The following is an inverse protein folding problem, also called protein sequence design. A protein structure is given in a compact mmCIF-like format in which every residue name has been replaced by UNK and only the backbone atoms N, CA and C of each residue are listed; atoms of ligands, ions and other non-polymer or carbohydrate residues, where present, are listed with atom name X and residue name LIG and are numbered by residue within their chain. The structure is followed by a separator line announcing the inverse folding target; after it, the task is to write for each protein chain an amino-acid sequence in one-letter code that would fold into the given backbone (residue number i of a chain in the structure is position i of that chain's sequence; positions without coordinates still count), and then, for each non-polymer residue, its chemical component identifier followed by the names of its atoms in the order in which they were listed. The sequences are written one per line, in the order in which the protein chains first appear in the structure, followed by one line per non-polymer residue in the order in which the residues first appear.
data_IF_221824061375
#
_entry.id   IF_221824061375
#
_cell.length_a   1.000
_cell.length_b   1.000
_cell.length_c   1.000
_cell.angle_alpha   90.00
_cell.angle_beta   90.00
_cell.angle_gamma   90.00
#
_symmetry.space_group_name_H-M   'P 1'
#
loop_
_entity.id
_entity.type
_entity.pdbx_description
1 polymer ?
#
# COMPACT_ATOMS: atom_id res chain seq x y z
N UNK A 1 -19.76 8.52 -13.71
CA UNK A 1 -20.28 7.19 -13.99
C UNK A 1 -19.81 6.69 -15.20
N UNK A 2 -18.95 5.35 -14.68
CA UNK A 2 -18.55 4.25 -15.73
C UNK A 2 -20.10 3.60 -16.44
N UNK A 3 -20.02 3.72 -17.88
CA UNK A 3 -21.08 2.98 -18.77
C UNK A 3 -20.24 2.19 -19.22
N UNK A 4 -20.17 0.85 -18.48
CA UNK A 4 -19.82 -0.18 -19.29
C UNK A 4 -20.38 -0.77 -20.51
N UNK A 5 -19.89 -1.01 -21.60
CA UNK A 5 -20.51 -1.32 -22.97
C UNK A 5 -21.12 -2.60 -22.54
N UNK A 6 -22.57 -2.91 -22.63
CA UNK A 6 -23.00 -4.34 -22.11
C UNK A 6 -22.37 -5.31 -23.51
N UNK A 7 -21.91 -5.29 -24.47
CA UNK A 7 -21.47 -6.14 -26.04
C UNK A 7 -20.16 -6.74 -25.12
N UNK A 8 -19.37 -6.44 -24.23
CA UNK A 8 -18.00 -6.52 -23.64
C UNK A 8 -18.38 -7.73 -22.82
N UNK A 9 -19.71 -8.15 -22.32
CA UNK A 9 -19.97 -9.32 -21.53
C UNK A 9 -20.50 -10.75 -22.45
N UNK A 10 -20.54 -10.54 -23.54
CA UNK A 10 -20.93 -11.87 -24.39
C UNK A 10 -19.74 -12.55 -24.62
N UNK A 11 -18.51 -12.50 -24.76
CA UNK A 11 -17.51 -13.60 -25.25
C UNK A 11 -16.40 -13.73 -24.35
N UNK A 12 -17.10 -14.03 -22.70
CA UNK A 12 -16.37 -14.89 -21.24
C UNK A 12 -15.94 -16.45 -22.01
N UNK A 13 -15.29 -16.37 -22.88
CA UNK A 13 -14.24 -18.26 -22.76
C UNK A 13 -13.44 -18.39 -21.32
N UNK A 14 -13.37 -19.39 -20.51
CA UNK A 14 -12.15 -19.15 -19.82
C UNK A 14 -11.37 -19.22 -20.42
N UNK A 15 -9.89 -18.71 -19.97
CA UNK A 15 -8.76 -19.37 -20.14
C UNK A 15 -8.21 -20.58 -20.52
N UNK A 16 -7.84 -20.91 -21.79
CA UNK A 16 -7.50 -22.15 -21.60
C UNK A 16 -6.05 -22.90 -20.72
N UNK A 17 -5.54 -21.83 -20.68
CA UNK A 17 -4.42 -21.98 -19.23
C UNK A 17 -4.73 -21.29 -18.08
N UNK A 18 -5.33 -22.32 -16.97
CA UNK A 18 -5.38 -21.59 -15.55
C UNK A 18 -4.25 -20.84 -15.28
N UNK A 19 -4.54 -19.78 -15.02
CA UNK A 19 -3.80 -18.51 -14.77
C UNK A 19 -3.20 -18.87 -13.33
N UNK A 20 -4.06 -19.14 -12.06
CA UNK A 20 -3.46 -18.94 -10.99
C UNK A 20 -2.48 -20.41 -10.71
N UNK A 21 -2.34 -21.94 -11.93
CA UNK A 21 -1.74 -22.64 -11.79
C UNK A 21 -0.16 -22.39 -12.70
N UNK A 22 -0.16 -21.37 -13.56
CA UNK A 22 0.57 -20.81 -14.03
C UNK A 22 1.13 -19.88 -13.03
N UNK A 23 0.98 -19.03 -11.89
CA UNK A 23 1.45 -18.25 -11.38
C UNK A 23 2.07 -19.28 -10.11
N UNK A 24 1.53 -20.05 -9.77
CA UNK A 24 1.65 -21.35 -8.72
C UNK A 24 3.02 -21.55 -9.48
N UNK A 25 3.48 -21.67 -10.16
CA UNK A 25 4.89 -22.71 -10.82
C UNK A 25 5.68 -21.57 -10.48
N UNK A 26 6.08 -20.43 -10.01
CA UNK A 26 6.84 -19.36 -9.54
C UNK A 26 7.21 -19.94 -7.93
N UNK A 27 6.59 -20.21 -7.44
CA UNK A 27 6.61 -21.42 -5.49
C UNK A 27 7.51 -22.33 -6.25
N UNK A 28 7.57 -23.17 -7.04
CA UNK A 28 7.89 -24.71 -8.04
C UNK A 28 9.35 -24.43 -8.22
N UNK A 29 9.77 -23.52 -8.89
CA UNK A 29 10.39 -22.72 -9.51
C UNK A 29 11.70 -22.11 -9.26
N UNK A 30 10.71 -21.43 -7.91
CA UNK A 30 11.93 -20.60 -7.20
C UNK A 30 11.33 -20.37 -5.79
N UNK A 31 11.88 -21.23 -5.32
CA UNK A 31 11.47 -21.44 -3.62
C UNK A 31 12.50 -20.50 -3.04
N UNK A 32 11.72 -19.71 -1.75
CA UNK A 32 12.02 -18.74 -1.02
C UNK A 32 13.30 -19.03 -0.58
N UNK A 33 14.89 -18.47 -0.88
CA UNK A 33 16.12 -18.40 -0.26
C UNK A 33 15.78 -18.00 1.36
N UNK A 34 16.58 -18.84 2.15
CA UNK A 34 16.79 -17.92 3.91
C UNK A 34 16.81 -16.47 3.54
N UNK A 35 16.40 -15.82 4.48
CA UNK A 35 16.12 -14.51 4.60
C UNK A 35 17.17 -13.75 5.27
N UNK A 36 17.95 -12.90 4.25
CA UNK A 36 18.86 -12.61 4.56
C UNK A 36 18.79 -10.70 5.44
N UNK A 37 18.71 -10.07 6.37
CA UNK A 37 18.50 -8.73 6.70
C UNK A 37 19.51 -8.13 6.07
N UNK A 38 18.42 -6.77 5.52
CA UNK A 38 18.44 -5.61 4.84
C UNK A 38 18.51 -4.51 5.55
N UNK A 39 18.92 -3.18 4.79
CA UNK A 39 18.66 -1.51 4.96
C UNK A 39 16.80 -1.41 4.80
N UNK A 40 16.31 -0.93 5.51
CA UNK A 40 15.29 0.19 4.72
C UNK A 40 15.63 0.74 3.20
N UNK A 41 16.43 0.95 3.02
CA UNK A 41 16.88 1.82 1.77
C UNK A 41 16.76 0.70 0.61
N UNK A 42 17.74 -0.37 1.15
CA UNK A 42 17.92 -1.26 0.08
C UNK A 42 16.70 -2.05 -0.57
N UNK A 43 15.53 -2.16 0.64
CA UNK A 43 14.35 -2.63 0.66
C UNK A 43 13.78 -1.97 -0.23
N UNK A 44 13.68 -1.02 -0.13
CA UNK A 44 12.87 0.45 -0.94
C UNK A 44 13.40 0.15 -2.78
N UNK A 45 14.64 -0.07 -2.81
CA UNK A 45 15.39 0.12 -4.08
C UNK A 45 15.02 -1.65 -4.80
N UNK A 46 14.91 -2.53 -3.56
CA UNK A 46 14.62 -3.95 -4.34
C UNK A 46 12.95 -4.26 -4.76
N UNK A 47 12.01 -3.66 -3.86
CA UNK A 47 10.52 -3.15 -4.68
C UNK A 47 10.22 -2.97 -5.89
N UNK A 48 11.47 -1.72 -6.15
CA UNK A 48 11.03 -1.37 -7.55
C UNK A 48 11.80 -2.27 -8.71
N UNK A 49 12.53 -3.10 -8.16
CA UNK A 49 12.85 -4.39 -9.02
C UNK A 49 12.16 -4.57 -10.76
N UNK A 50 11.02 -4.66 -10.88
CA UNK A 50 10.06 -4.73 -11.98
C UNK A 50 10.37 -3.51 -12.83
N UNK A 51 10.25 -2.09 -12.16
CA UNK A 51 10.62 -0.99 -12.93
C UNK A 51 12.01 -0.61 -13.61
N UNK A 52 12.90 -1.45 -12.87
CA UNK A 52 14.46 -1.79 -13.03
C UNK A 52 14.44 -2.49 -14.47
N UNK A 53 13.97 -3.39 -14.49
CA UNK A 53 13.69 -4.34 -15.84
C UNK A 53 12.69 -3.64 -16.92
N UNK A 54 11.98 -3.13 -16.49
CA UNK A 54 11.25 -2.55 -17.69
C UNK A 54 12.11 -1.29 -18.21
N UNK A 55 12.52 -0.69 -17.79
CA UNK A 55 13.29 0.73 -18.23
C UNK A 55 12.56 1.63 -18.22
N UNK A 56 12.90 2.76 -17.51
CA UNK A 56 12.22 4.04 -17.17
C UNK A 56 13.09 4.93 -18.24
N UNK A 57 12.89 5.82 -19.33
CA UNK A 57 13.59 6.51 -19.90
C UNK A 57 14.44 7.46 -19.26
N UNK A 58 15.69 7.63 -19.24
CA UNK A 58 16.73 8.86 -18.44
C UNK A 58 17.13 8.20 -17.61
N UNK A 59 16.58 7.08 -16.70
CA UNK A 59 17.06 6.61 -15.31
C UNK A 59 17.85 5.56 -15.80
N UNK A 60 19.13 5.36 -15.47
CA UNK A 60 20.31 3.94 -15.50
C UNK A 60 19.47 2.52 -15.11
N UNK A 61 19.49 1.24 -16.38
CA UNK A 61 19.15 0.37 -15.76
C UNK A 61 20.23 -0.97 -15.44
N UNK A 62 20.32 -1.76 -15.45
CA UNK A 62 21.09 -3.23 -15.16
C UNK A 62 22.09 -3.33 -15.65
N UNK A 63 22.18 -2.76 -17.60
CA UNK A 63 23.43 -2.56 -18.24
C UNK A 63 24.17 -1.33 -18.04
N UNK A 64 23.51 -0.56 -17.49
CA UNK A 64 24.45 0.85 -17.10
C UNK A 64 24.96 0.71 -15.90
N UNK A 65 24.24 0.57 -14.83
CA UNK A 65 24.17 0.48 -13.57
C UNK A 65 25.11 -0.89 -12.94
N UNK A 66 24.67 -1.66 -13.45
CA UNK A 66 24.93 -3.71 -13.10
C UNK A 66 23.64 -3.67 -11.99
N UNK A 67 24.50 -4.50 -11.01
CA UNK A 67 23.62 -5.33 -10.16
C UNK A 67 23.40 -4.33 -9.35
N UNK A 68 23.68 -2.97 -8.91
CA UNK A 68 23.47 -1.58 -8.15
C UNK A 68 21.96 -1.18 -8.55
N UNK A 69 21.62 -1.32 -9.59
CA UNK A 69 20.40 -1.29 -10.41
C UNK A 69 18.97 -1.36 -9.36
N UNK A 70 19.77 -2.29 -8.93
CA UNK A 70 18.28 -3.15 -8.32
C UNK A 70 18.74 -2.86 -6.44
N UNK A 71 19.95 -2.37 -6.16
CA UNK A 71 19.84 -2.11 -4.49
C UNK A 71 20.67 -0.69 -4.55
N UNK A 72 20.07 0.21 -4.64
CA UNK A 72 20.62 1.76 -5.22
C UNK A 72 19.09 2.80 -5.82
N UNK A 73 18.90 3.51 -5.03
CA UNK A 73 18.28 4.66 -6.29
C UNK A 73 18.71 5.93 -6.78
N UNK A 74 18.78 5.27 -8.07
CA UNK A 74 19.85 6.41 -8.80
C UNK A 74 19.13 7.72 -9.23
N UNK A 75 20.01 8.59 -9.00
CA UNK A 75 19.54 9.90 -10.20
C UNK A 75 19.54 9.75 -11.64
N UNK A 76 18.81 10.49 -12.00
CA UNK A 76 19.23 11.07 -13.81
C UNK A 76 20.60 11.46 -14.13
N UNK A 77 21.29 11.25 -14.65
CA UNK A 77 22.82 11.87 -15.00
C UNK A 77 22.58 13.07 -15.65
N UNK A 78 21.44 13.66 -15.92
CA UNK A 78 22.15 14.58 -17.17
C UNK A 78 20.41 15.41 -17.34
N UNK A 79 20.83 16.65 -17.43
CA UNK A 79 19.45 17.50 -18.01
C UNK A 79 18.46 16.74 -19.04
N UNK A 80 18.96 16.22 -20.22
CA UNK A 80 18.28 15.24 -21.11
C UNK A 80 17.52 13.82 -20.20
N UNK A 81 18.39 13.44 -19.23
CA UNK A 81 18.09 12.24 -19.04
C UNK A 81 16.75 12.71 -17.71
N UNK A 82 17.11 13.61 -17.33
CA UNK A 82 15.91 14.60 -16.20
C UNK A 82 14.68 14.50 -17.18
N UNK A 83 14.58 15.20 -18.88
CA UNK A 83 13.54 16.04 -19.64
C UNK A 83 12.94 14.63 -20.02
N UNK A 84 13.90 13.02 -20.28
CA UNK A 84 13.29 11.99 -20.90
C UNK A 84 12.24 11.17 -20.04
N UNK A 85 12.74 11.31 -18.30
CA UNK A 85 12.39 10.91 -17.52
C UNK A 85 10.27 11.64 -17.14
N UNK A 86 10.55 12.71 -17.23
CA UNK A 86 9.56 13.87 -16.78
C UNK A 86 8.57 13.55 -18.06
N UNK A 87 8.68 13.59 -19.37
CA UNK A 87 8.20 13.36 -20.55
C UNK A 87 7.59 11.94 -20.55
N UNK A 88 8.23 11.11 -20.00
CA UNK A 88 7.44 9.62 -20.18
C UNK A 88 6.31 9.51 -18.85
N UNK A 89 6.71 10.23 -17.88
CA UNK A 89 6.02 10.39 -16.78
C UNK A 89 4.49 11.01 -16.72
N UNK A 90 4.74 12.22 -17.43
CA UNK A 90 3.82 12.78 -17.51
C UNK A 90 3.05 11.98 -19.32
N UNK A 91 3.48 11.69 -20.14
CA UNK A 91 2.98 11.19 -21.13
C UNK A 91 2.28 9.94 -21.42
N UNK A 92 2.71 9.03 -20.32
CA UNK A 92 2.14 7.66 -20.17
C UNK A 92 1.19 7.65 -18.88
N UNK A 93 1.06 8.55 -17.93
CA UNK A 93 0.60 8.27 -16.63
C UNK A 93 -0.09 9.46 -15.97
N UNK A 94 0.00 10.49 -17.41
CA UNK A 94 -0.01 12.30 -16.64
C UNK A 94 0.52 12.90 -15.13
N UNK A 95 1.26 12.27 -14.99
CA UNK A 95 2.52 12.59 -13.72
C UNK A 95 3.06 13.83 -14.37
N UNK A 96 2.89 14.96 -13.20
CA UNK A 96 3.67 16.39 -13.64
C UNK A 96 4.61 16.41 -12.41
N UNK A 97 3.77 16.42 -11.44
CA UNK A 97 4.27 16.74 -9.97
C UNK A 97 4.02 15.66 -9.32
N UNK A 98 4.05 16.65 -7.68
CA UNK A 98 3.55 15.84 -6.57
C UNK A 98 2.15 15.01 -6.38
N UNK A 99 1.31 15.96 -6.32
CA UNK A 99 -0.13 15.68 -6.42
C UNK A 99 -0.61 14.70 -7.65
N UNK A 100 -0.13 15.16 -8.39
CA UNK A 100 -1.08 14.30 -9.89
C UNK A 100 -0.25 12.43 -9.43
N UNK A 101 1.37 12.56 -9.18
CA UNK A 101 1.97 11.34 -8.77
C UNK A 101 1.28 10.42 -7.64
N UNK A 102 0.87 11.55 -6.48
CA UNK A 102 0.02 11.06 -5.28
C UNK A 102 -1.41 9.94 -5.93
N UNK A 103 -2.43 11.30 -6.46
CA UNK A 103 -3.51 10.66 -7.43
C UNK A 103 -2.81 9.71 -7.61
N UNK A 104 -2.28 9.67 -8.85
CA UNK A 104 -1.81 8.04 -10.18
C UNK A 104 -1.97 6.87 -9.02
N UNK A 105 -0.95 7.00 -7.85
CA UNK A 105 -0.50 5.89 -7.01
C UNK A 105 -1.85 5.40 -6.09
N UNK A 106 -2.66 6.10 -5.73
CA UNK A 106 -4.14 6.35 -5.07
C UNK A 106 -5.22 5.87 -5.94
N UNK A 107 -5.50 6.26 -7.26
CA UNK A 107 -6.59 5.67 -7.38
C UNK A 107 -6.09 4.98 -9.03
N UNK A 108 -5.05 4.93 -9.63
CA UNK A 108 -5.00 4.13 -10.51
C UNK A 108 -4.76 3.17 -10.43
N UNK A 109 -3.46 3.16 -9.48
CA UNK A 109 -2.73 1.20 -9.37
C UNK A 109 -3.82 0.75 -8.01
N UNK A 110 -5.03 1.28 -7.66
CA UNK A 110 -5.35 0.71 -6.72
C UNK A 110 -6.40 -0.59 -6.90
N UNK A 111 -6.00 -1.90 -7.31
CA UNK A 111 -6.67 -3.31 -7.91
C UNK A 111 -6.74 -3.81 -6.96
N UNK A 112 -5.38 -4.02 -5.43
CA UNK A 112 -6.33 -4.86 -4.46
C UNK A 112 -7.10 -4.46 -3.53
N UNK A 113 -7.29 -3.05 -3.26
CA UNK A 113 -8.45 -3.01 -2.71
C UNK A 113 -9.90 -3.17 -3.52
N UNK A 114 -10.21 -3.53 -4.43
CA UNK A 114 -11.04 -3.73 -5.78
C UNK A 114 -11.12 -5.70 -5.09
N UNK A 115 -9.59 -6.45 -4.69
CA UNK A 115 -9.71 -7.51 -4.23
C UNK A 115 -10.55 -7.77 -2.91
N UNK A 116 -10.09 -6.66 -2.14
CA UNK A 116 -10.63 -6.93 -0.47
C UNK A 116 -12.32 -6.75 -0.54
N UNK A 117 -12.63 -5.63 -1.80
CA UNK A 117 -14.48 -5.74 -1.49
C UNK A 117 -14.39 -7.13 -2.49
N UNK A 118 -14.36 -7.87 -3.15
CA UNK A 118 -14.75 -9.29 -3.83
C UNK A 118 -14.53 -10.00 -2.45
N UNK A 119 -13.26 -9.94 -1.57
CA UNK A 119 -12.95 -10.84 -0.45
C UNK A 119 -14.38 -10.82 0.37
N UNK A 120 -14.86 -9.58 0.63
CA UNK A 120 -16.06 -9.64 1.46
C UNK A 120 -17.15 -10.14 1.19
N UNK A 121 -17.62 -10.34 -0.40
CA UNK A 121 -18.38 -11.26 -1.07
C UNK A 121 -18.35 -12.57 -0.73
N UNK A 122 -16.97 -12.98 -1.02
CA UNK A 122 -16.62 -14.96 -0.96
C UNK A 122 -16.89 -15.25 0.56
N UNK A 123 -16.55 -14.62 1.76
CA UNK A 123 -16.41 -14.75 3.32
C UNK A 123 -18.41 -13.97 3.32
N UNK A 124 -19.34 -14.07 2.60
CA UNK A 124 -21.09 -13.86 2.84
C UNK A 124 -20.85 -12.47 3.86
N UNK A 125 -19.87 -11.50 3.83
CA UNK A 125 -20.24 -10.54 4.21
C UNK A 125 -19.85 -9.09 3.74
N UNK A 126 -20.55 -8.69 2.41
CA UNK A 126 -20.19 -7.60 1.37
C UNK A 126 -20.04 -6.44 2.19
N UNK A 127 -19.06 -5.82 1.50
CA UNK A 127 -18.96 -4.72 2.18
C UNK A 127 -19.79 -3.24 1.48
N UNK A 128 -20.87 -3.58 0.73
CA UNK A 128 -21.60 -2.87 0.07
C UNK A 128 -22.87 -3.63 -0.86
N UNK A 129 -24.06 -3.08 -0.64
CA UNK A 129 -24.95 -3.86 -1.60
C UNK A 129 -24.95 -3.52 -3.02
N UNK A 130 -25.17 -5.23 -3.51
CA UNK A 130 -24.87 -5.18 -4.97
C UNK A 130 -26.29 -4.15 -5.68
N UNK A 131 -26.92 -4.08 -5.08
CA UNK A 131 -28.84 -3.49 -5.45
C UNK A 131 -28.45 -2.29 -6.14
N UNK A 132 -27.23 -1.39 -5.28
CA UNK A 132 -27.58 0.01 -5.28
C UNK A 132 -26.56 0.15 -6.75
N UNK A 133 -25.92 -0.97 -7.07
CA UNK A 133 -25.26 -0.66 -8.49
C UNK A 133 -26.06 -1.02 -9.56
N UNK A 134 -25.99 -0.01 -10.40
CA UNK A 134 -26.93 -0.10 -12.16
C UNK A 134 -26.34 -0.95 -12.70
N UNK A 135 -27.21 -1.70 -13.48
CA UNK A 135 -27.26 -3.31 -14.36
C UNK A 135 -25.66 -2.98 -14.50
N UNK A 136 -24.99 -1.85 -15.63
CA UNK A 136 -23.64 -2.62 -16.18
C UNK A 136 -22.71 -2.30 -14.61
N UNK A 137 -22.58 -1.36 -14.27
CA UNK A 137 -22.13 -1.67 -12.80
C UNK A 137 -22.04 -2.99 -12.52
N UNK A 138 -22.79 -3.58 -11.90
CA UNK A 138 -23.50 -4.74 -11.26
C UNK A 138 -22.68 -5.93 -12.41
N UNK A 139 -22.94 -5.64 -13.18
CA UNK A 139 -22.51 -6.59 -14.41
C UNK A 139 -20.96 -6.79 -14.26
N UNK A 140 -20.33 -5.57 -14.82
CA UNK A 140 -18.76 -5.06 -14.49
C UNK A 140 -17.84 -6.00 -12.88
N UNK A 141 -18.83 -5.64 -11.96
CA UNK A 141 -18.36 -5.99 -10.54
C UNK A 141 -18.17 -7.65 -10.97
N UNK A 142 -19.36 -8.11 -11.08
CA UNK A 142 -19.66 -9.82 -10.91
C UNK A 142 -18.12 -10.20 -11.85
N UNK A 143 -17.95 -9.76 -13.01
CA UNK A 143 -17.24 -10.19 -13.71
C UNK A 143 -15.65 -10.08 -13.56
N UNK A 144 -15.49 -9.35 -12.82
CA UNK A 144 -14.27 -8.56 -12.23
C UNK A 144 -14.02 -9.53 -10.76
N UNK A 145 -14.95 -9.49 -10.30
CA UNK A 145 -14.76 -10.49 -9.36
C UNK A 145 -14.74 -11.98 -9.42
N UNK A 146 -15.22 -12.50 -10.57
CA UNK A 146 -15.17 -13.88 -10.96
C UNK A 146 -13.91 -13.59 -11.49
N UNK A 147 -13.10 -13.14 -12.23
CA UNK A 147 -11.96 -13.70 -12.40
C UNK A 147 -11.10 -13.52 -11.23
N UNK A 148 -11.34 -12.77 -10.53
CA UNK A 148 -10.65 -12.67 -9.43
C UNK A 148 -10.25 -12.96 -8.34
N UNK A 149 -11.78 -14.28 -7.95
CA UNK A 149 -11.80 -15.22 -7.06
C UNK A 149 -11.38 -16.57 -7.02
N UNK A 150 -10.84 -16.59 -8.39
CA UNK A 150 -9.91 -17.98 -8.99
C UNK A 150 -8.62 -17.97 -8.31
N UNK A 151 -7.94 -16.57 -8.33
CA UNK A 151 -6.62 -16.72 -6.68
C UNK A 151 -6.87 -16.40 -5.96
N UNK A 152 -8.14 -16.73 -4.99
CA UNK A 152 -7.97 -16.71 -3.75
C UNK A 152 -7.57 -17.37 -3.00
N UNK A 153 -7.98 -18.75 -3.49
CA UNK A 153 -7.02 -20.38 -3.07
C UNK A 153 -5.40 -19.82 -2.55
N UNK A 154 -5.20 -19.03 -3.60
CA UNK A 154 -3.28 -19.05 -3.73
C UNK A 154 -3.12 -17.86 -2.74
N UNK A 155 -3.55 -16.94 -2.98
CA UNK A 155 -3.30 -15.62 -2.64
C UNK A 155 -3.67 -15.47 -0.78
N UNK A 156 -5.02 -16.16 -0.48
CA UNK A 156 -5.63 -15.42 0.57
C UNK A 156 -5.52 -13.75 0.94
N UNK A 157 -5.70 -13.37 1.89
CA UNK A 157 -5.62 -11.83 2.02
C UNK A 157 -4.57 -10.97 1.25
N UNK A 158 -3.19 -11.74 1.08
CA UNK A 158 -2.68 -10.77 0.56
C UNK A 158 -2.80 -10.30 -1.00
N UNK A 159 -3.95 -10.94 -1.54
CA UNK A 159 -4.39 -10.66 -2.75
C UNK A 159 -3.69 -10.29 -3.90
N UNK A 160 -4.14 -8.98 -4.39
CA UNK A 160 -3.05 -8.44 -5.56
C UNK A 160 -2.09 -7.05 -4.82
N UNK A 161 -2.14 -7.02 -3.50
CA UNK A 161 -0.71 -5.83 -2.74
C UNK A 161 0.14 -5.79 -3.64
N UNK A 162 0.82 -6.99 -4.02
CA UNK A 162 2.17 -6.88 -4.43
C UNK A 162 2.33 -6.31 -5.61
N UNK A 163 1.03 -6.04 -6.60
CA UNK A 163 1.19 -5.64 -8.19
C UNK A 163 1.17 -4.24 -7.54
N UNK A 164 0.13 -3.52 -6.46
CA UNK A 164 -0.27 -1.84 -6.35
C UNK A 164 1.33 -1.67 -5.52
N UNK A 165 2.04 -2.46 -4.47
CA UNK A 165 3.12 -1.78 -4.09
C UNK A 165 4.36 -1.44 -5.16
N UNK A 166 4.63 -2.88 -6.74
CA UNK A 166 5.77 -2.60 -7.04
C UNK A 166 5.13 -1.25 -7.79
N UNK A 167 3.72 -1.15 -8.89
CA UNK A 167 3.63 -0.04 -9.59
C UNK A 167 3.76 1.07 -8.97
N UNK A 168 3.74 1.59 -7.86
CA UNK A 168 3.76 2.53 -6.39
C UNK A 168 4.73 2.95 -6.34
N UNK A 169 6.15 1.99 -5.94
CA UNK A 169 7.28 2.40 -6.01
C UNK A 169 7.82 2.35 -7.21
N UNK A 170 7.87 1.80 -8.69
CA UNK A 170 8.29 2.22 -9.54
C UNK A 170 8.02 3.65 -9.94
N UNK A 171 7.11 4.27 -9.50
CA UNK A 171 6.79 5.18 -10.11
C UNK A 171 7.20 6.88 -8.98
N UNK A 172 7.54 5.82 -7.91
CA UNK A 172 8.42 6.87 -6.85
C UNK A 172 9.56 7.13 -7.07
N UNK A 173 10.28 5.96 -7.31
CA UNK A 173 11.86 5.79 -8.02
C UNK A 173 11.60 6.80 -8.80
N UNK A 174 11.23 6.67 -10.32
CA UNK A 174 11.15 7.92 -11.54
C UNK A 174 10.81 9.00 -11.28
N UNK A 175 10.19 9.37 -9.66
CA UNK A 175 9.73 11.00 -9.75
C UNK A 175 10.89 11.17 -8.53
N UNK A 176 11.55 10.41 -8.31
CA UNK A 176 13.21 10.54 -7.24
C UNK A 176 13.67 10.65 -8.45
N UNK A 177 14.00 10.27 -8.73
CA UNK A 177 14.84 10.07 -10.07
C UNK A 177 15.39 11.40 -11.10
N UNK A 178 14.29 12.00 -11.24
CA UNK A 178 14.15 13.13 -12.26
C UNK A 178 13.79 14.26 -11.25
N UNK A 179 14.11 14.54 -10.22
CA UNK A 179 14.28 15.50 -9.42
C UNK A 179 11.77 15.94 -8.82
N UNK A 180 11.19 15.53 -9.22
CA UNK A 180 10.18 15.55 -8.91
C UNK A 180 9.91 15.50 -7.31
N UNK A 181 10.34 14.51 -6.70
CA UNK A 181 10.71 14.47 -5.23
C UNK A 181 11.81 14.65 -4.42
N UNK A 182 12.09 14.81 -3.12
CA UNK A 182 12.94 15.46 -2.33
C UNK A 182 13.12 14.05 -1.92
N UNK A 183 14.25 13.47 -1.39
CA UNK A 183 14.30 12.10 -0.28
C UNK A 183 13.27 12.22 0.48
N UNK A 184 13.45 12.76 1.55
CA UNK A 184 12.49 12.80 2.87
C UNK A 184 11.06 12.68 2.40
N UNK A 185 10.32 13.31 0.94
CA UNK A 185 9.29 12.96 0.60
C UNK A 185 9.22 11.95 -0.39
N UNK A 186 10.15 10.96 -0.55
CA UNK A 186 9.88 9.62 -0.93
C UNK A 186 10.14 8.93 0.31
N UNK A 187 10.87 9.29 1.01
CA UNK A 187 10.81 8.06 2.50
C UNK A 187 9.10 8.31 2.70
N UNK A 188 8.57 9.15 3.01
CA UNK A 188 7.23 9.69 3.31
C UNK A 188 6.05 8.99 2.72
N UNK A 189 6.49 8.96 1.67
CA UNK A 189 5.46 8.42 0.22
C UNK A 189 5.44 6.87 0.69
N UNK A 190 7.14 6.42 0.42
CA UNK A 190 7.15 4.67 0.49
C UNK A 190 7.14 4.39 1.54
N UNK A 191 6.59 4.92 3.14
CA UNK A 191 6.54 4.10 4.32
C UNK A 191 5.84 3.54 4.40
N UNK A 192 4.37 3.72 3.57
CA UNK A 192 3.03 3.00 3.99
C UNK A 192 2.96 1.89 2.98
N UNK A 193 3.98 2.03 1.96
CA UNK A 193 3.76 0.05 0.97
C UNK A 193 5.13 -0.37 1.19
N UNK A 194 6.60 0.10 2.33
CA UNK A 194 7.10 -0.63 2.60
C UNK A 194 6.87 -1.53 4.02
N UNK A 195 6.09 -0.57 4.68
CA UNK A 195 5.10 -1.56 5.54
C UNK A 195 4.26 -2.37 5.11
N UNK A 196 3.47 -2.49 3.96
CA UNK A 196 2.68 -3.09 3.53
C UNK A 196 3.53 -4.14 2.90
N UNK A 197 4.41 -4.53 2.35
CA UNK A 197 5.18 -5.00 1.64
C UNK A 197 5.93 -5.97 2.61
N UNK A 198 6.35 -5.48 3.83
CA UNK A 198 6.86 -6.53 4.94
C UNK A 198 6.06 -7.30 5.75
N UNK A 199 4.34 -7.08 5.45
CA UNK A 199 3.68 -8.33 5.37
C UNK A 199 3.74 -9.51 4.69
N UNK A 200 4.47 -9.53 3.81
CA UNK A 200 5.22 -10.67 3.20
C UNK A 200 5.69 -11.37 3.96
N UNK A 201 5.94 -12.73 4.06
CA UNK A 201 6.93 -13.65 4.26
C UNK A 201 8.18 -13.40 3.47
N UNK A 202 8.16 -13.64 2.24
CA UNK A 202 9.62 -13.53 1.01
C UNK A 202 8.76 -12.97 0.01
N UNK A 203 9.90 -12.99 -0.82
CA UNK A 203 10.03 -12.58 -2.41
C UNK A 203 9.02 -13.11 -3.36
N UNK A 204 9.03 -14.72 -3.29
CA UNK A 204 8.60 -15.57 -3.83
C UNK A 204 6.54 -15.53 -3.46
N UNK A 205 6.61 -15.23 -2.12
CA UNK A 205 5.02 -14.74 -1.96
C UNK A 205 4.38 -13.38 -2.38
N UNK A 206 5.43 -12.19 -2.14
CA UNK A 206 5.23 -11.36 -3.10
C UNK A 206 5.08 -10.94 -4.80
N UNK A 207 5.95 -12.05 -5.01
CA UNK A 207 6.06 -12.08 -6.58
C UNK A 207 4.72 -12.72 -7.15
N UNK A 208 4.43 -13.80 -6.10
CA UNK A 208 3.20 -14.46 -6.57
C UNK A 208 1.85 -13.40 -6.35
N UNK A 209 2.03 -12.54 -5.58
CA UNK A 209 0.63 -11.37 -5.45
C UNK A 209 0.89 -10.65 -6.67
N UNK A 210 1.87 -10.17 -6.82
CA UNK A 210 2.61 -8.91 -7.99
C UNK A 210 1.96 -9.54 -9.35
N UNK A 211 2.42 -10.87 -9.59
CA UNK A 211 1.64 -11.23 -11.44
C UNK A 211 0.26 -11.93 -11.21
N UNK A 212 -0.49 -12.32 -10.19
CA UNK A 212 -2.02 -12.20 -10.34
C UNK A 212 -2.21 -11.06 -10.10
N UNK A 213 -1.73 -10.10 -9.59
CA UNK A 213 -2.19 -8.71 -9.47
C UNK A 213 -1.95 -7.78 -11.26
N UNK A 214 -1.10 -8.20 -11.88
CA UNK A 214 -0.95 -7.96 -13.20
C UNK A 214 -2.03 -8.84 -14.38
N UNK A 215 -2.03 -9.42 -13.80
CA UNK A 215 -3.11 -10.63 -14.31
C UNK A 215 -4.47 -9.78 -14.84
N UNK A 216 -4.96 -9.50 -13.44
CA UNK A 216 -5.96 -8.90 -12.86
C UNK A 216 -6.29 -7.35 -13.64
N UNK A 217 -4.90 -6.66 -13.48
CA UNK A 217 -4.81 -5.46 -14.24
C UNK A 217 -5.29 -5.30 -15.68
N UNK A 218 -4.50 -6.36 -16.35
CA UNK A 218 -4.49 -6.14 -17.58
C UNK A 218 -5.93 -6.88 -18.31
N UNK A 219 -7.25 -8.25 -17.63
CA UNK A 219 -8.00 -8.45 -17.58
C UNK A 219 -9.30 -6.76 -16.89
N UNK A 220 -8.82 -6.38 -16.09
CA UNK A 220 -9.79 -4.76 -15.63
C UNK A 220 -9.90 -4.60 -16.78
N UNK A 221 -8.38 -3.69 -17.41
CA UNK A 221 -8.62 -2.84 -18.76
C UNK A 221 -9.00 -3.54 -19.90
N UNK A 222 -9.69 -4.56 -20.29
CA UNK A 222 -10.50 -4.66 -21.01
C UNK A 222 -9.52 -5.57 -21.98
N UNK A 223 -8.58 -6.65 -22.01
CA UNK A 223 -7.74 -7.31 -22.56
C UNK A 223 -8.39 -8.77 -22.75
N UNK A 224 -8.22 -8.99 -23.83
CA UNK A 224 -8.86 -9.86 -24.42
C UNK A 224 -7.93 -11.36 -23.53
N UNK A 225 -8.58 -12.76 -23.67
CA UNK A 225 -7.83 -14.06 -22.85
C UNK A 225 -6.35 -14.05 -23.88
N UNK A 226 -6.30 -13.76 -25.00
CA UNK A 226 -4.83 -14.02 -25.49
C UNK A 226 -3.77 -12.61 -24.87
N UNK A 227 -4.38 -11.98 -25.17
CA UNK A 227 -3.30 -10.71 -24.66
C UNK A 227 -3.31 -11.06 -23.39
N UNK A 228 -4.00 -10.93 -22.35
CA UNK A 228 -3.89 -12.09 -21.30
C UNK A 228 -2.89 -12.99 -20.75
N UNK A 229 -2.58 -13.79 -21.91
CA UNK A 229 -1.80 -14.65 -21.67
C UNK A 229 -0.82 -14.17 -22.15
N UNK A 230 -0.63 -13.73 -23.20
CA UNK A 230 0.99 -13.26 -23.94
C UNK A 230 1.77 -12.24 -22.40
N UNK A 231 0.65 -11.20 -22.15
CA UNK A 231 1.13 -10.27 -20.89
C UNK A 231 1.63 -11.50 -19.61
N UNK A 232 0.57 -12.17 -19.42
CA UNK A 232 0.75 -13.17 -18.44
C UNK A 232 2.19 -13.90 -18.49
N UNK A 233 2.99 -14.58 -19.65
CA UNK A 233 4.15 -15.06 -20.01
C UNK A 233 5.09 -13.65 -20.18
N UNK A 234 4.92 -12.28 -19.80
CA UNK A 234 5.96 -11.52 -19.75
C UNK A 234 6.23 -11.04 -18.17
N UNK A 235 5.52 -11.24 -17.53
CA UNK A 235 5.16 -11.00 -15.60
C UNK A 235 5.76 -11.85 -15.17
N UNK A 236 5.52 -13.12 -15.97
CA UNK A 236 6.36 -14.23 -15.01
C UNK A 236 7.54 -14.72 -15.61
N UNK A 237 8.13 -14.01 -16.72
CA UNK A 237 9.55 -13.62 -16.91
C UNK A 237 9.82 -12.84 -16.48
N UNK A 238 9.89 -11.14 -16.22
CA UNK A 238 10.37 -10.34 -15.36
C UNK A 238 10.20 -10.75 -14.25
N UNK A 239 9.53 -11.61 -13.57
CA UNK A 239 9.33 -11.96 -12.00
C UNK A 239 10.28 -13.44 -11.91
N UNK A 240 10.52 -14.08 -12.88
CA UNK A 240 11.45 -15.02 -12.50
C UNK A 240 12.67 -14.86 -12.74
N UNK A 241 13.35 -14.00 -13.21
CA UNK A 241 14.56 -13.07 -13.31
C UNK A 241 15.09 -12.74 -12.25
N UNK A 242 13.82 -11.95 -11.59
CA UNK A 242 14.38 -11.10 -10.14
C UNK A 242 14.37 -12.38 -8.99
N UNK A 243 13.54 -13.34 -9.21
CA UNK A 243 13.72 -14.64 -8.18
C UNK A 243 14.81 -15.47 -8.44
N UNK A 244 15.62 -15.39 -9.76
CA UNK A 244 16.85 -16.44 -9.80
C UNK A 244 17.80 -16.43 -8.64
N UNK A 245 18.57 -17.32 -8.73
CA UNK A 245 19.57 -17.68 -7.89
C UNK A 245 20.69 -16.23 -7.93
N UNK A 246 21.15 -15.64 -6.79
CA UNK A 246 21.81 -14.53 -6.91
C UNK A 246 21.34 -13.63 -8.04
N UNK A 247 20.07 -12.90 -8.17
CA UNK A 247 19.22 -11.89 -8.46
C UNK A 247 19.04 -11.12 -7.39
N UNK A 248 18.45 -9.83 -7.67
CA UNK A 248 17.44 -9.24 -6.86
C UNK A 248 17.13 -9.83 -5.91
N UNK A 249 15.84 -10.31 -6.23
CA UNK A 249 14.99 -11.01 -5.14
C UNK A 249 15.70 -12.52 -4.47
N UNK A 250 16.00 -12.70 -5.53
CA UNK A 250 16.92 -14.21 -5.39
C UNK A 250 17.98 -14.73 -4.15
N UNK A 251 18.42 -13.02 -4.36
CA UNK A 251 19.35 -13.08 -2.98
C UNK A 251 18.79 -13.25 -1.38
N UNK A 252 17.38 -13.11 -1.40
CA UNK A 252 17.18 -13.03 0.07
C UNK A 252 17.47 -12.17 0.84
N UNK A 253 17.88 -11.06 0.41
CA UNK A 253 17.51 -9.38 1.06
C UNK A 253 16.58 -8.89 1.52
N UNK A 254 15.79 -8.96 2.91
CA UNK A 254 14.64 -9.40 3.41
C UNK A 254 14.85 -7.85 4.46
N UNK A 255 13.98 -6.94 4.49
CA UNK A 255 13.58 -6.01 5.46
C UNK A 255 12.64 -6.49 6.52
N UNK A 256 12.96 -6.29 7.68
CA UNK A 256 11.95 -6.14 8.85
C UNK A 256 11.59 -5.57 9.51
N UNK A 257 10.85 -4.73 9.47
CA UNK A 257 10.39 -3.25 10.46
C UNK A 257 10.70 -3.77 12.02
N UNK A 258 11.74 -3.15 12.22
CA UNK A 258 11.44 -3.30 13.77
C UNK A 258 10.14 -3.42 14.23
N UNK A 259 10.24 -5.03 15.00
CA UNK A 259 8.79 -5.36 16.06
C UNK A 259 8.52 -4.46 16.79
N UNK A 260 7.60 -3.83 17.06
CA UNK A 260 6.84 -2.88 18.13
C UNK A 260 6.13 -3.77 18.75
N UNK A 261 6.97 -3.61 20.19
CA UNK A 261 6.45 -4.42 21.38
C UNK A 261 5.74 -3.63 22.06
N UNK A 262 4.06 -3.64 21.98
CA UNK A 262 3.55 -3.08 22.59
C UNK A 262 3.25 -2.95 24.07
N UNK A 263 2.86 -1.74 24.55
CA UNK A 263 3.00 -1.49 26.53
C UNK A 263 1.75 -2.31 26.75
N UNK A 264 0.76 -2.93 25.62
CA UNK A 264 -0.71 -3.26 25.88
C UNK A 264 -0.68 -4.78 25.08
N UNK A 265 -0.42 -6.10 25.23
CA UNK A 265 -0.35 -7.05 24.34
C UNK A 265 -2.10 -7.07 24.05
N UNK A 266 -1.97 -7.36 22.16
CA UNK A 266 -3.57 -7.81 21.83
C UNK A 266 -4.52 -8.02 22.48
N UNK A 267 -4.04 -9.45 23.61
CA UNK A 267 -5.11 -10.30 24.09
C UNK A 267 -5.72 -9.61 25.23
N UNK A 268 -4.58 -8.75 26.22
CA UNK A 268 -5.22 -7.72 26.99
C UNK A 268 -5.87 -6.56 26.42
N UNK A 269 -6.33 -6.45 25.45
CA UNK A 269 -7.38 -5.42 25.19
C UNK A 269 -8.50 -5.36 25.53
N UNK A 270 -9.55 -4.63 26.50
CA UNK A 270 -10.95 -5.07 26.55
C UNK A 270 -11.92 -3.95 25.73
N UNK A 271 -13.11 -4.47 25.74
CA UNK A 271 -13.55 -4.01 25.14
C UNK A 271 -14.34 -2.55 26.09
N UNK A 272 -13.60 -1.38 25.80
CA UNK A 272 -13.97 -0.14 26.43
C UNK A 272 -15.02 0.81 25.74
N UNK A 273 -15.07 1.22 24.70
CA UNK A 273 -15.55 1.54 23.52
C UNK A 273 -16.70 0.82 22.84
N UNK A 274 -17.58 0.48 23.79
CA UNK A 274 -19.10 -0.34 23.01
C UNK A 274 -20.26 0.35 22.25
N UNK A 275 -20.14 1.51 22.32
CA UNK A 275 -21.32 2.22 21.73
C UNK A 275 -20.55 3.48 20.60
N UNK A 276 -19.26 2.89 20.36
CA UNK A 276 -19.45 3.92 18.77
C UNK A 276 -19.88 3.73 17.24
N UNK A 277 -20.30 4.42 16.93
CA UNK A 277 -20.95 4.47 15.96
C UNK A 277 -20.09 5.30 14.21
N UNK A 278 -19.58 4.19 13.55
CA UNK A 278 -18.86 4.98 12.56
C UNK A 278 -17.47 4.51 12.45
N UNK A 279 -16.54 5.01 11.68
CA UNK A 279 -15.61 4.40 11.67
C UNK A 279 -14.48 4.57 12.73
N UNK A 280 -13.81 3.38 13.24
CA UNK A 280 -12.91 3.55 14.48
C UNK A 280 -11.57 3.80 14.78
N UNK A 281 -10.84 4.10 13.55
CA UNK A 281 -9.50 3.75 12.68
C UNK A 281 -8.64 5.24 13.65
N UNK A 282 -7.92 5.85 14.14
CA UNK A 282 -7.16 6.54 14.62
C UNK A 282 -5.90 6.37 14.41
N UNK A 283 -4.53 7.72 14.39
CA UNK A 283 -3.41 7.60 14.33
C UNK A 283 -2.94 7.66 16.23
N UNK A 284 -1.87 7.29 16.39
CA UNK A 284 -1.69 7.42 17.81
C UNK A 284 0.13 7.40 17.44
N UNK A 285 0.51 7.98 18.26
CA UNK A 285 2.32 7.71 18.29
C UNK A 285 2.83 6.56 19.11
N UNK A 286 4.11 6.51 18.34
CA UNK A 286 4.42 5.42 19.95
C UNK A 286 4.97 5.23 21.14
N UNK A 287 4.89 6.37 21.11
CA UNK A 287 5.30 7.16 22.67
C UNK A 287 3.81 6.99 23.65
N UNK A 288 2.74 6.33 23.15
CA UNK A 288 1.72 5.76 23.66
C UNK A 288 1.59 4.46 23.41
N UNK A 289 1.73 3.52 22.13
CA UNK A 289 1.38 2.49 22.12
C UNK A 289 2.54 1.55 22.53
N UNK A 290 3.82 1.95 22.47
CA UNK A 290 5.24 1.32 22.55
C UNK A 290 5.55 1.49 23.90
N UNK A 291 6.09 2.79 24.23
CA UNK A 291 6.39 3.27 25.62
C UNK A 291 5.79 3.21 26.73
N UNK A 292 4.40 2.99 25.99
CA UNK A 292 3.24 3.28 27.27
C UNK A 292 2.59 4.57 28.18
N UNK A 293 2.78 5.62 27.66
CA UNK A 293 3.18 7.10 28.14
C UNK A 293 1.19 7.35 27.69
N UNK A 294 0.68 8.05 29.02
CA UNK A 294 -0.24 8.55 28.72
C UNK A 294 -0.79 9.58 27.27
N UNK A 295 -1.77 9.66 26.96
CA UNK A 295 -2.46 10.64 25.98
C UNK A 295 -1.57 12.16 26.63
N UNK A 296 -1.03 13.37 26.53
CA UNK A 296 -0.95 14.30 26.51
C UNK A 296 -1.50 15.42 26.00
N UNK A 297 -1.74 15.47 24.64
CA UNK A 297 -2.60 15.57 23.60
C UNK A 297 -3.02 14.94 22.37
N UNK A 298 -4.15 15.73 22.25
CA UNK A 298 -5.24 14.78 20.71
C UNK A 298 -5.82 15.48 20.13
N UNK A 299 -6.14 15.60 18.82
CA UNK A 299 -7.06 16.69 18.51
C UNK A 299 -7.79 16.08 17.01
N UNK A 300 -8.69 16.10 16.74
CA UNK A 300 -9.78 15.75 15.66
C UNK A 300 -9.70 16.45 14.08
N UNK A 301 -9.22 15.73 13.43
CA UNK A 301 -9.37 16.73 12.21
C UNK A 301 -10.43 15.67 11.34
N UNK A 302 -10.61 16.42 9.83
CA UNK A 302 -11.39 15.77 8.50
C UNK A 302 -10.93 14.40 8.73
N UNK A 303 -11.64 13.68 8.73
CA UNK A 303 -11.60 12.12 8.99
C UNK A 303 -11.11 11.60 7.09
N UNK A 304 -9.88 11.03 7.00
CA UNK A 304 -9.48 10.18 5.46
C UNK A 304 -10.21 9.66 5.23
N UNK A 305 -10.62 9.75 4.01
CA UNK A 305 -11.99 9.02 3.08
C UNK A 305 -10.88 7.67 2.75
N UNK A 306 -9.65 7.58 2.87
CA UNK A 306 -8.88 6.07 2.29
C UNK A 306 -8.57 5.51 3.54
N UNK A 307 -9.28 4.64 4.45
CA UNK A 307 -9.62 4.20 5.14
C UNK A 307 -10.28 4.68 6.70
N UNK A 308 -10.74 3.77 7.28
CA UNK A 308 -12.16 3.61 8.15
C UNK A 308 -11.42 4.44 9.04
N UNK A 309 -11.38 5.97 8.96
CA UNK A 309 -10.35 6.80 9.75
C UNK A 309 -11.75 7.79 10.92
N UNK A 310 -11.42 7.86 12.17
CA UNK A 310 -12.46 8.69 12.88
C UNK A 310 -12.18 10.11 13.20
N UNK A 311 -10.94 10.84 12.80
CA UNK A 311 -10.40 11.58 12.40
C UNK A 311 -8.97 12.08 13.79
N UNK A 312 -9.25 11.19 14.64
CA UNK A 312 -8.53 11.08 16.06
C UNK A 312 -7.19 11.23 15.81
N UNK A 313 -6.43 11.88 16.44
CA UNK A 313 -4.93 11.91 16.06
C UNK A 313 -4.33 12.21 18.12
N UNK A 314 -3.43 11.30 18.28
CA UNK A 314 -3.06 10.92 19.87
C UNK A 314 -1.62 11.27 19.98
N UNK A 315 -0.86 11.94 20.46
CA UNK A 315 0.45 12.09 21.18
C UNK A 315 0.22 12.02 22.77
N UNK A 316 1.69 11.41 22.84
CA UNK A 316 2.09 11.64 24.89
C UNK A 316 2.41 13.32 24.45
N UNK A 317 2.75 14.33 23.71
CA UNK A 317 2.83 15.87 23.86
C UNK A 317 3.98 16.37 24.47
N UNK A 318 5.00 15.04 24.30
CA UNK A 318 6.49 15.25 24.61
C UNK A 318 7.23 15.27 23.43
N UNK A 319 6.84 14.22 22.33
CA UNK A 319 7.55 14.41 21.08
C UNK A 319 8.20 15.43 20.35
N UNK A 320 9.56 15.40 19.66
CA UNK A 320 10.11 16.36 18.84
C UNK A 320 9.31 16.25 17.32
N UNK A 321 9.59 17.58 16.65
CA UNK A 321 8.97 17.45 15.61
C UNK A 321 9.65 16.12 14.37
N UNK A 322 10.83 15.84 14.78
CA UNK A 322 11.56 15.38 14.04
C UNK A 322 11.11 13.68 14.68
N UNK A 323 10.95 13.40 15.65
CA UNK A 323 9.90 12.16 16.14
C UNK A 323 8.29 11.94 15.34
N UNK A 324 7.57 13.29 15.26
CA UNK A 324 6.39 12.90 14.84
C UNK A 324 6.35 13.02 13.52
N UNK A 325 7.16 13.49 12.63
CA UNK A 325 7.65 13.21 10.69
C UNK A 325 7.91 12.00 10.77
N UNK A 326 8.67 10.86 11.71
CA UNK A 326 9.26 9.87 11.24
C UNK A 326 7.69 9.12 11.50
N UNK A 327 7.11 8.21 9.89
CA UNK A 327 6.29 7.58 10.19
C UNK A 327 6.52 6.53 10.68
N UNK A 328 7.67 5.56 10.90
CA UNK A 328 7.59 4.67 11.97
C UNK A 328 7.66 4.71 13.81
N UNK A 329 7.61 5.92 14.08
CA UNK A 329 7.02 6.38 15.58
C UNK A 329 5.48 6.02 15.45
N UNK A 330 4.80 5.99 14.58
CA UNK A 330 3.24 6.11 14.62
C UNK A 330 2.37 5.20 13.73
N UNK A 331 1.24 4.93 14.69
CA UNK A 331 0.48 3.66 13.83
C UNK A 331 -0.95 4.02 13.36
N UNK A 332 -1.70 3.22 12.95
CA UNK A 332 -3.15 3.15 12.89
C UNK A 332 -3.48 2.04 13.81
N UNK A 333 -4.54 2.56 14.45
CA UNK A 333 -5.11 1.79 15.49
C UNK A 333 -6.58 2.30 15.68
N UNK A 334 -6.89 1.09 15.97
CA UNK A 334 -8.94 0.95 16.74
C UNK A 334 -8.58 2.39 17.70
N UNK A 335 -9.66 3.12 18.23
CA UNK A 335 -10.09 4.24 19.07
C UNK A 335 -10.07 3.43 20.20
N UNK A 336 -10.89 2.03 20.04
CA UNK A 336 -10.63 1.23 21.28
C UNK A 336 -9.13 0.89 22.09
N UNK A 337 -8.38 0.88 21.25
CA UNK A 337 -7.10 0.03 21.67
C UNK A 337 -5.89 1.56 22.36
N UNK A 338 -6.29 2.97 21.89
CA UNK A 338 -5.82 4.04 22.61
C UNK A 338 -6.88 4.09 23.64
N UNK A 339 -7.84 3.99 24.08
CA UNK A 339 -8.79 3.68 25.22
C UNK A 339 -8.60 2.98 26.12
N UNK A 340 -7.76 1.82 25.66
CA UNK A 340 -7.18 0.88 26.70
C UNK A 340 -5.62 1.68 27.42
N UNK A 341 -5.02 2.23 26.72
CA UNK A 341 -3.84 2.81 26.72
C UNK A 341 -4.11 4.32 27.68
N UNK A 342 -4.81 4.86 27.50
CA UNK A 342 -5.48 5.76 28.47
C UNK A 342 -6.85 5.88 28.40
N UNK A 343 -7.95 5.65 29.09
CA UNK A 343 -9.14 5.98 29.61
C UNK A 343 -10.04 7.04 29.91
N UNK A 344 -8.72 7.94 29.66
CA UNK A 344 -9.32 8.96 30.19
C UNK A 344 -9.76 9.81 28.88
N UNK A 345 -9.40 9.48 27.70
CA UNK A 345 -10.02 9.89 26.82
C UNK A 345 -11.19 9.99 26.25
N UNK A 346 -11.96 8.29 26.41
CA UNK A 346 -13.04 8.38 26.28
C UNK A 346 -14.24 9.72 26.55
N UNK A 347 -14.15 10.41 27.18
CA UNK A 347 -15.37 11.67 27.67
C UNK A 347 -14.94 12.79 25.97
N UNK A 348 -13.98 12.47 25.66
CA UNK A 348 -13.47 13.43 24.20
C UNK A 348 -13.71 13.17 23.16
N UNK A 349 -13.83 11.57 22.71
CA UNK A 349 -14.02 10.96 21.61
C UNK A 349 -15.02 11.73 21.01
N UNK A 350 -16.38 12.47 21.54
CA UNK A 350 -17.53 12.82 21.15
C UNK A 350 -17.68 14.03 20.49
N UNK A 351 -16.43 14.81 20.36
CA UNK A 351 -16.26 15.62 19.87
C UNK A 351 -16.11 16.05 18.59
N UNK A 352 -16.57 17.30 18.32
CA UNK A 352 -16.54 17.31 16.58
C UNK A 352 -15.48 17.37 15.96
N UNK A 353 -15.14 17.36 14.67
CA UNK A 353 -14.27 17.86 14.03
C UNK A 353 -13.71 19.29 14.43
N UNK A 354 -12.10 19.56 14.46
CA UNK A 354 -11.56 20.82 14.96
C UNK A 354 -11.40 20.99 16.17
N UNK A 355 -12.07 19.93 16.93
CA UNK A 355 -11.35 19.89 18.75
C UNK A 355 -10.31 19.53 18.91
N UNK A 356 -9.75 20.00 19.94
CA UNK A 356 -8.06 19.91 20.40
C UNK A 356 -8.21 19.76 21.91
N UNK A 357 -7.52 18.94 22.76
CA UNK A 357 -7.32 18.78 24.03
C UNK A 357 -5.50 18.39 24.28
N UNK A 358 -5.67 19.13 25.34
CA UNK A 358 -4.10 18.62 25.93
C UNK A 358 -4.18 18.83 27.34
N UNK A 359 -3.72 17.74 28.17
CA UNK A 359 -3.33 17.40 29.51
C UNK A 359 -2.24 18.96 30.29
N UNK A 360 -3.31 18.87 31.10
CA UNK A 360 -2.94 19.93 32.26
C UNK A 360 -1.69 19.35 33.27
N UNK A 361 -1.07 20.48 34.17
CA UNK A 361 -0.04 19.64 34.74
C UNK A 361 -0.46 18.76 36.16
N UNK A 362 -2.02 19.15 35.97
CA UNK A 362 -2.87 18.31 37.19
C UNK A 362 -3.36 16.87 35.99
N UNK A 363 -2.95 16.77 35.44
CA UNK A 363 -3.31 15.63 34.08
C UNK A 363 -5.36 15.75 34.05
N UNK A 364 -5.72 16.79 33.89
CA UNK A 364 -7.37 16.84 33.35
C UNK A 364 -6.81 17.76 31.74
N UNK A 365 -7.54 16.82 31.22
CA UNK A 365 -7.68 17.49 29.87
C UNK A 365 -8.41 18.77 29.77
N UNK A 366 -7.76 19.97 28.98
CA UNK A 366 -8.06 21.49 28.26
C UNK A 366 -8.21 21.57 27.30
N UNK A 367 -9.22 21.66 26.66
CA UNK A 367 -9.83 22.28 25.14
C UNK A 367 -8.95 23.01 24.93
N UNK A 368 -7.98 23.36 23.69
CA UNK A 368 -7.40 23.84 22.94
C UNK A 368 -8.10 24.56 21.76
N UNK A 369 -7.49 25.98 21.37
CA UNK A 369 -7.49 26.25 19.78
C UNK A 369 -6.58 25.40 18.97
N UNK A 370 -7.20 24.87 18.09
CA UNK A 370 -6.37 23.85 17.27
C UNK A 370 -6.70 24.27 15.37
N UNK A 371 -5.66 24.26 14.97
CA UNK A 371 -6.28 24.79 13.40
C UNK A 371 -4.87 23.63 12.67
N UNK A 372 -5.90 22.64 12.14
CA UNK A 372 -5.09 21.59 11.57
C UNK A 372 -4.27 22.32 10.48
N UNK A 373 -2.96 21.90 9.98
CA UNK A 373 -2.40 21.52 9.15
C UNK A 373 -3.30 21.74 7.74
N UNK A 374 -3.18 22.83 6.93
CA UNK A 374 -3.73 22.70 5.44
C UNK A 374 -3.13 21.44 4.34
N UNK A 375 -3.73 20.55 4.14
CA UNK A 375 -2.97 19.68 3.20
C UNK A 375 -2.26 20.37 2.21
#
# INVERSE_FOLDING_TARGET
PFEADPSALRDFHPVQTPLPALAQTLTQNYPPPPGTPCSRETFLALLCGIAVLRKTPGIPGPSEAGPNAFTTLPQCASEADVAACRTHLKTMFGITDKESLRDFCNREIRVHENYLDFESFWENRPAFALEELNEGGRAWFCRTRDFAAQFYPLLGRHGFLGWDISECMGHLRAAYACGLLQREELDDLAGFWLQQAATFENWTEYALSLVCGAFYWDFRHGADNAQVERDAALWMNLTGMLLSKESAWGSGLWYTPPGKQYAIPAADIRPLLCDWEGPAGCIASDRITVDGCRVGWCYRETPSENYPDSGWRFFAGDESPEYTNDPDHAGIYALNTICNSDPDILPLLRAPVGAAFCRDSKGVFRQERFTPPED
#
